data_IF_561221888534
#
_entry.id   IF_561221888534
#
_cell.length_a   1.000
_cell.length_b   1.000
_cell.length_c   1.000
_cell.angle_alpha   90.00
_cell.angle_beta   90.00
_cell.angle_gamma   90.00
#
_symmetry.space_group_name_H-M   'P 1'
#
loop_
_entity.id
_entity.type
_entity.pdbx_description
1 polymer ?
#
# COMPACT_ATOMS: atom_id res chain seq x y z
N UNK A 1 -8.26 -35.99 -0.97
CA UNK A 1 -8.11 -35.20 -1.97
C UNK A 1 -7.81 -33.59 -1.98
N UNK A 2 -6.68 -32.99 -2.16
CA UNK A 2 -7.50 -31.59 -2.51
C UNK A 2 -8.50 -31.16 -3.68
N UNK A 3 -9.12 -30.52 -3.45
CA UNK A 3 -10.21 -29.52 -4.60
C UNK A 3 -8.84 -29.08 -5.84
N UNK A 4 -9.61 -29.32 -7.12
CA UNK A 4 -9.09 -28.73 -8.14
C UNK A 4 -9.74 -27.57 -8.83
N UNK A 5 -8.89 -26.47 -9.21
CA UNK A 5 -9.45 -25.04 -9.90
C UNK A 5 -8.38 -25.15 -11.19
N UNK A 6 -9.35 -24.33 -11.92
CA UNK A 6 -9.10 -23.19 -13.33
C UNK A 6 -7.41 -22.60 -12.88
N UNK A 7 -6.56 -22.23 -13.39
CA UNK A 7 -5.52 -21.23 -13.31
C UNK A 7 -6.34 -19.84 -13.82
N UNK A 8 -5.36 -19.47 -12.92
CA UNK A 8 -6.00 -17.75 -13.29
C UNK A 8 -5.76 -16.72 -14.24
N UNK A 9 -4.83 -17.46 -14.94
CA UNK A 9 -4.53 -16.83 -16.32
C UNK A 9 -5.58 -16.87 -17.18
N UNK A 10 -5.70 -15.75 -18.09
CA UNK A 10 -6.36 -15.79 -19.28
C UNK A 10 -6.46 -16.73 -19.87
N UNK A 11 -7.57 -17.30 -20.30
CA UNK A 11 -7.72 -18.56 -21.07
C UNK A 11 -6.68 -19.50 -20.55
N UNK A 12 -6.37 -19.91 -19.81
CA UNK A 12 -6.01 -21.05 -19.26
C UNK A 12 -7.14 -22.03 -18.51
N UNK A 13 -6.67 -23.20 -18.94
CA UNK A 13 -7.64 -24.48 -18.89
C UNK A 13 -6.70 -25.57 -18.22
N UNK A 14 -5.65 -24.94 -17.26
CA UNK A 14 -4.90 -26.51 -16.50
C UNK A 14 -5.12 -26.11 -15.20
N UNK A 15 -5.46 -27.44 -14.49
CA UNK A 15 -5.87 -27.67 -13.42
C UNK A 15 -5.35 -27.72 -12.61
N UNK A 16 -5.41 -26.61 -11.41
CA UNK A 16 -4.08 -26.91 -10.12
C UNK A 16 -4.40 -26.86 -9.12
N UNK A 17 -3.65 -27.27 -8.02
CA UNK A 17 -4.35 -27.31 -6.52
C UNK A 17 -5.25 -25.84 -5.99
N UNK A 18 -6.24 -26.07 -5.34
CA UNK A 18 -7.29 -24.79 -5.12
C UNK A 18 -6.16 -23.80 -4.31
N UNK A 19 -4.95 -24.08 -3.48
CA UNK A 19 -4.42 -23.13 -2.68
C UNK A 19 -3.42 -22.88 -3.64
N UNK A 20 -2.80 -22.83 -4.56
CA UNK A 20 -2.23 -22.38 -5.69
C UNK A 20 -2.86 -21.39 -7.21
N UNK A 21 -2.63 -20.15 -7.06
CA UNK A 21 -3.36 -19.58 -8.04
C UNK A 21 -3.18 -19.43 -9.35
N UNK A 22 -2.12 -19.78 -9.94
CA UNK A 22 -1.69 -20.07 -11.25
C UNK A 22 -0.86 -21.46 -11.39
N UNK A 23 -0.54 -21.87 -12.33
CA UNK A 23 -0.23 -23.39 -13.29
C UNK A 23 1.36 -22.91 -13.12
N UNK A 24 2.51 -23.33 -13.69
CA UNK A 24 3.89 -23.68 -13.69
C UNK A 24 4.20 -22.42 -14.87
N UNK A 25 3.45 -22.78 -15.66
CA UNK A 25 3.69 -21.72 -16.90
C UNK A 25 2.81 -20.57 -16.84
N UNK A 26 2.58 -20.09 -15.70
CA UNK A 26 1.77 -18.79 -15.39
C UNK A 26 2.03 -18.39 -14.33
N UNK A 27 2.86 -18.94 -12.90
CA UNK A 27 3.07 -18.28 -11.98
C UNK A 27 4.54 -17.44 -12.04
N UNK A 28 5.08 -17.43 -12.91
CA UNK A 28 6.27 -16.50 -13.42
C UNK A 28 5.92 -15.40 -14.11
N UNK A 29 4.99 -15.88 -14.87
CA UNK A 29 4.36 -14.29 -15.60
C UNK A 29 3.45 -13.35 -14.91
N UNK A 30 2.44 -14.14 -13.75
CA UNK A 30 1.86 -13.09 -13.12
C UNK A 30 2.79 -12.43 -12.14
N UNK A 31 3.65 -12.91 -11.53
CA UNK A 31 4.62 -12.24 -11.05
C UNK A 31 5.40 -10.92 -11.67
N UNK A 32 6.13 -11.25 -13.26
CA UNK A 32 6.09 -10.28 -13.73
C UNK A 32 5.49 -9.33 -13.82
N UNK A 33 4.25 -9.04 -14.06
CA UNK A 33 2.61 -8.27 -14.56
C UNK A 33 2.50 -7.72 -13.48
N UNK A 34 2.54 -8.49 -12.14
CA UNK A 34 2.20 -7.52 -10.69
C UNK A 34 3.58 -6.46 -10.57
N UNK A 35 5.06 -7.00 -10.92
CA UNK A 35 5.94 -5.88 -10.50
C UNK A 35 6.17 -5.04 -11.86
N UNK A 36 5.79 -5.20 -13.06
CA UNK A 36 5.66 -4.36 -13.92
C UNK A 36 4.38 -3.01 -13.61
N UNK A 37 3.48 -3.59 -12.81
CA UNK A 37 2.15 -2.56 -13.03
C UNK A 37 2.70 -1.87 -11.65
N UNK A 38 3.16 -2.53 -10.55
CA UNK A 38 3.87 -1.76 -9.53
C UNK A 38 4.76 -0.85 -10.02
N UNK A 39 6.31 -1.02 -10.69
CA UNK A 39 6.96 -0.14 -11.12
C UNK A 39 6.36 1.02 -12.36
N UNK A 40 5.07 0.55 -13.08
CA UNK A 40 4.80 1.46 -13.75
C UNK A 40 3.49 2.91 -12.74
N UNK A 41 3.46 2.36 -11.58
CA UNK A 41 2.78 3.27 -10.83
C UNK A 41 3.98 4.02 -9.92
N UNK A 42 4.98 3.46 -9.71
CA UNK A 42 6.21 4.24 -9.13
C UNK A 42 6.81 4.84 -10.22
N UNK A 43 6.72 5.05 -11.49
CA UNK A 43 7.63 5.62 -12.15
C UNK A 43 6.25 6.96 -12.58
N UNK A 44 5.48 6.83 -12.22
CA UNK A 44 4.00 8.19 -12.49
C UNK A 44 4.67 8.75 -11.38
N UNK A 45 4.74 8.49 -10.26
CA UNK A 45 4.90 9.41 -9.22
C UNK A 45 6.06 10.47 -9.46
N UNK A 46 6.04 12.18 -9.22
CA UNK A 46 6.88 12.93 -8.73
C UNK A 46 8.18 12.86 -8.42
N UNK A 47 9.70 12.83 -9.27
CA UNK A 47 11.01 12.20 -9.03
C UNK A 47 10.73 12.44 -7.25
N UNK A 48 10.49 14.25 -6.69
CA UNK A 48 11.08 14.35 -6.01
C UNK A 48 10.39 13.36 -4.47
N UNK A 49 8.88 13.15 -4.66
CA UNK A 49 8.05 12.29 -3.95
C UNK A 49 8.74 11.11 -3.70
N UNK A 50 9.26 10.49 -4.49
CA UNK A 50 9.97 8.84 -4.90
C UNK A 50 11.33 9.39 -4.07
N UNK A 51 12.23 10.28 -4.39
CA UNK A 51 13.10 10.52 -3.54
C UNK A 51 12.85 10.66 -1.84
N UNK A 52 12.10 11.25 -1.71
CA UNK A 52 11.56 11.08 -0.25
C UNK A 52 11.15 10.39 0.50
N UNK A 53 10.52 9.27 -0.08
CA UNK A 53 10.06 8.18 0.46
C UNK A 53 11.41 7.59 0.42
N UNK A 54 12.39 7.46 -0.60
CA UNK A 54 13.52 6.65 -0.33
C UNK A 54 14.68 7.03 0.54
N UNK A 55 14.74 8.36 0.96
CA UNK A 55 15.62 8.99 1.96
C UNK A 55 15.58 8.10 3.15
N UNK A 56 16.83 8.25 4.05
CA UNK A 56 17.06 7.07 5.04
C UNK A 56 16.48 8.18 6.17
N UNK A 57 16.08 9.47 6.23
CA UNK A 57 15.60 10.17 7.32
C UNK A 57 14.45 9.80 7.20
N UNK A 58 13.61 9.47 6.22
CA UNK A 58 12.52 9.46 6.31
C UNK A 58 12.29 8.02 6.75
N UNK A 59 12.80 7.06 6.68
CA UNK A 59 13.16 5.47 7.24
C UNK A 59 12.71 5.88 8.72
N UNK A 60 13.94 6.71 9.19
CA UNK A 60 14.15 6.62 10.46
C UNK A 60 12.60 7.85 11.17
N UNK A 61 12.41 9.06 10.74
CA UNK A 61 11.19 9.15 11.15
C UNK A 61 9.99 8.60 11.17
N UNK A 62 9.63 7.57 9.94
CA UNK A 62 8.61 6.33 10.24
C UNK A 62 8.31 5.47 11.57
N UNK A 63 10.11 4.71 12.03
CA UNK A 63 10.28 4.50 13.04
C UNK A 63 10.15 5.06 14.26
N UNK A 64 10.55 5.98 13.86
CA UNK A 64 9.61 6.90 15.87
C UNK A 64 8.49 7.04 15.72
N UNK A 65 7.66 7.45 14.68
CA UNK A 65 6.46 7.72 14.78
C UNK A 65 5.58 6.41 14.69
N UNK A 66 6.11 5.30 14.18
CA UNK A 66 5.44 3.95 14.96
C UNK A 66 5.69 3.72 16.50
N UNK A 67 6.40 3.98 16.92
CA UNK A 67 7.07 3.85 17.95
C UNK A 67 5.83 4.59 19.17
N UNK A 68 6.14 6.15 19.10
CA UNK A 68 4.96 7.02 19.64
C UNK A 68 3.87 6.14 19.92
N UNK A 69 3.28 5.51 18.70
CA UNK A 69 2.18 5.30 18.65
C UNK A 69 1.67 3.98 18.81
N UNK A 70 3.06 3.13 19.37
CA UNK A 70 2.90 1.84 20.28
C UNK A 70 2.64 0.55 19.07
N UNK A 71 2.89 1.33 17.55
CA UNK A 71 3.00 0.09 16.81
C UNK A 71 1.30 -0.10 16.44
N UNK A 72 0.49 0.59 17.27
CA UNK A 72 -0.78 0.55 17.22
C UNK A 72 -1.76 1.89 15.65
N UNK A 73 -2.90 1.11 15.00
CA UNK A 73 -3.46 2.01 13.82
C UNK A 73 -4.02 3.19 14.68
N UNK A 74 -3.91 4.29 14.55
CA UNK A 74 -4.37 5.26 15.47
C UNK A 74 -5.95 5.57 14.71
N UNK A 75 -5.91 5.39 13.35
CA UNK A 75 -7.56 5.19 12.66
C UNK A 75 -8.66 3.94 13.54
N UNK A 76 -7.73 2.84 13.78
CA UNK A 76 -8.34 1.82 14.39
C UNK A 76 -8.78 1.92 15.86
N UNK A 77 -8.19 2.92 16.54
CA UNK A 77 -7.77 3.41 18.13
C UNK A 77 -9.04 4.14 18.02
N UNK A 78 -9.26 5.19 17.35
CA UNK A 78 -10.24 6.03 17.01
C UNK A 78 -11.48 5.82 17.00
N UNK A 79 -11.76 4.20 16.39
CA UNK A 79 -13.12 3.44 16.23
C UNK A 79 -13.21 2.28 17.51
N UNK A 80 -12.35 2.56 18.66
CA UNK A 80 -12.23 1.93 19.43
C UNK A 80 -11.94 0.48 19.57
N UNK A 81 -11.03 0.22 18.11
CA UNK A 81 -10.32 -1.32 18.63
C UNK A 81 -9.03 -0.94 18.28
N UNK A 82 -8.31 -1.99 18.79
CA UNK A 82 -6.45 -1.99 18.83
C UNK A 82 -6.25 -3.21 17.93
N UNK A 83 -5.70 -2.38 16.97
CA UNK A 83 -4.60 -2.83 15.62
C UNK A 83 -3.72 -2.75 15.56
N UNK A 84 -2.58 -3.58 15.37
CA UNK A 84 -1.25 -3.63 15.20
C UNK A 84 -1.04 -2.93 13.53
N UNK A 85 -0.67 -1.92 13.49
CA UNK A 85 -0.08 -1.16 12.57
C UNK A 85 0.94 -0.92 11.86
N UNK A 86 2.06 -0.96 10.19
CA UNK A 86 3.34 -0.94 10.12
C UNK A 86 3.30 -0.21 9.43
N UNK A 87 2.11 0.83 9.01
CA UNK A 87 2.59 1.40 8.36
C UNK A 87 2.61 3.41 8.70
N UNK A 88 3.41 4.09 8.23
CA UNK A 88 3.56 5.64 8.69
C UNK A 88 2.85 6.55 7.74
N UNK A 89 1.76 6.93 7.82
CA UNK A 89 0.88 7.90 6.74
C UNK A 89 1.04 9.00 7.08
N UNK A 90 1.17 9.95 6.06
CA UNK A 90 1.02 11.45 6.07
C UNK A 90 -0.55 11.58 6.37
N UNK A 91 -1.17 12.27 7.57
CA UNK A 91 -2.47 12.53 7.20
C UNK A 91 -3.27 13.42 6.05
N UNK A 92 -1.98 14.92 6.37
CA UNK A 92 -2.16 15.65 4.69
C UNK A 92 -1.79 15.08 3.63
N UNK A 93 -1.78 14.54 2.83
CA UNK A 93 -0.35 14.03 1.44
C UNK A 93 0.41 14.79 1.41
N UNK A 94 1.77 14.31 0.98
CA UNK A 94 2.51 15.37 0.64
C UNK A 94 2.50 15.89 -0.63
N UNK A 95 1.66 15.69 -1.15
CA UNK A 95 0.82 16.11 -2.67
C UNK A 95 0.22 17.31 -2.57
N UNK A 96 -0.36 17.49 -1.32
CA UNK A 96 -1.37 18.58 -1.04
C UNK A 96 -0.44 19.49 -0.04
N UNK A 97 0.41 19.08 0.92
CA UNK A 97 0.83 19.88 1.74
C UNK A 97 2.68 19.01 1.56
N UNK A 98 3.11 19.11 1.05
CA UNK A 98 5.10 19.01 0.54
C UNK A 98 5.71 19.76 1.96
N UNK A 99 5.34 21.17 2.48
CA UNK A 99 6.25 21.47 3.35
C UNK A 99 5.73 20.92 4.95
N UNK A 100 5.07 20.14 5.27
CA UNK A 100 4.76 19.14 6.27
C UNK A 100 5.30 17.51 6.29
N UNK A 101 6.28 17.37 5.00
CA UNK A 101 6.69 15.82 4.73
C UNK A 101 7.01 15.49 6.35
N UNK A 102 7.89 16.12 7.20
CA UNK A 102 8.45 15.83 8.05
C UNK A 102 8.17 15.85 9.51
N UNK A 103 6.86 16.44 9.43
CA UNK A 103 6.37 16.94 10.39
C UNK A 103 5.50 15.66 11.17
N UNK A 104 6.11 15.04 12.18
CA UNK A 104 5.60 14.17 13.03
C UNK A 104 4.00 14.23 13.58
N UNK A 105 4.20 15.67 13.57
CA UNK A 105 2.05 16.02 13.55
C UNK A 105 1.03 15.49 12.64
N UNK A 106 2.25 15.63 11.57
CA UNK A 106 1.01 15.22 9.79
C UNK A 106 1.33 13.53 9.98
N UNK A 107 1.81 12.97 11.01
CA UNK A 107 1.96 11.75 10.61
C UNK A 107 1.46 10.83 11.74
N UNK A 108 0.93 9.46 11.22
CA UNK A 108 0.42 8.70 12.04
C UNK A 108 0.36 7.04 11.13
N UNK A 109 0.52 6.18 12.70
CA UNK A 109 0.54 4.88 12.10
C UNK A 109 -0.63 4.05 11.89
N UNK A 110 -0.97 3.35 10.72
CA UNK A 110 -1.81 2.49 10.40
C UNK A 110 -1.69 1.45 10.08
N UNK A 111 -2.98 0.18 9.90
CA UNK A 111 -2.42 -1.14 9.42
C UNK A 111 -2.90 -0.75 8.39
N UNK A 112 -2.96 -1.86 7.39
CA UNK A 112 -3.21 -1.56 5.95
C UNK A 112 -4.34 -1.72 5.47
N UNK A 113 -5.21 -2.21 6.50
CA UNK A 113 -6.89 -2.18 5.84
C UNK A 113 -7.43 -0.59 6.08
N UNK A 114 -6.90 -0.19 6.85
CA UNK A 114 -6.78 1.57 6.65
C UNK A 114 -5.97 2.50 5.92
N UNK A 115 -5.19 2.06 5.51
CA UNK A 115 -3.87 2.58 4.90
C UNK A 115 -4.37 2.69 3.66
N UNK A 116 -5.17 1.13 2.90
CA UNK A 116 -5.59 1.07 1.72
C UNK A 116 -6.86 1.99 1.63
N UNK A 117 -7.94 2.03 2.61
CA UNK A 117 -8.86 2.56 2.61
C UNK A 117 -8.84 4.15 2.51
N UNK A 118 -8.00 4.84 2.92
CA UNK A 118 -7.66 6.42 2.71
C UNK A 118 -6.97 6.55 1.81
N UNK A 119 -6.39 5.45 1.04
CA UNK A 119 -5.60 5.74 -0.40
C UNK A 119 -6.65 5.49 -1.23
N UNK A 120 -7.59 4.76 -1.03
CA UNK A 120 -9.15 4.84 -2.39
C UNK A 120 -9.76 6.02 -2.29
N UNK A 121 -9.59 6.51 -0.64
CA UNK A 121 -10.76 7.75 -1.14
C UNK A 121 -10.13 9.06 -1.22
N UNK A 122 -8.74 9.31 -1.19
CA UNK A 122 -8.07 10.47 -1.29
C UNK A 122 -8.06 9.65 -3.20
N UNK A 123 -7.85 9.07 -3.66
CA UNK A 123 -8.01 8.47 -5.24
C UNK A 123 -9.35 9.46 -5.48
N UNK A 124 -10.07 8.74 -5.41
CA UNK A 124 -11.66 9.24 -5.82
C UNK A 124 -12.15 10.72 -5.01
N UNK A 125 -11.69 11.85 -4.06
CA UNK A 125 -11.44 13.20 -4.26
C UNK A 125 -10.83 13.76 -5.18
N UNK A 126 -9.34 13.27 -5.59
CA UNK A 126 -9.05 13.47 -6.60
C UNK A 126 -9.50 13.63 -7.96
N UNK A 127 -9.70 12.63 -8.24
CA UNK A 127 -10.98 12.30 -9.66
C UNK A 127 -11.79 13.14 -9.59
N UNK A 128 -12.25 13.34 -8.39
CA UNK A 128 -13.88 14.04 -8.23
C UNK A 128 -13.40 15.40 -9.23
N UNK A 129 -12.19 16.01 -8.01
CA UNK A 129 -11.90 17.60 -8.37
C UNK A 129 -11.27 17.99 -9.87
N UNK A 130 -11.30 16.84 -10.58
CA UNK A 130 -10.32 16.79 -12.23
C UNK A 130 -11.51 17.10 -13.02
N UNK A 131 -12.80 16.67 -12.47
CA UNK A 131 -14.11 16.76 -13.60
C UNK A 131 -14.82 18.09 -12.70
#
# INVERSE_FOLDING_TARGET
>A
MKPLKRCNAPACRALIPFDVSHCDKHIGVSKRETNRAYDDMRMREEPHIRAFYADTRWHKLSEQVKLRDDYMCQECLRNGFYTVGNVSDHIIEVRDDWDRRWDMNNLETLCHKCHSHKTREEKAKRKRATY
#
